data_IF_924932891455
#
_entry.id   IF_924932891455
#
_cell.length_a   1.000
_cell.length_b   1.000
_cell.length_c   1.000
_cell.angle_alpha   90.00
_cell.angle_beta   90.00
_cell.angle_gamma   90.00
#
_symmetry.space_group_name_H-M   'P 1'
#
loop_
_entity.id
_entity.type
_entity.pdbx_description
1 polymer ?
#
# COMPACT_ATOMS: atom_id res chain seq x y z
N UNK A 1 2.07 -0.84 -16.84
CA UNK A 1 1.99 -2.27 -16.65
C UNK A 1 1.18 -2.80 -15.32
N UNK A 2 0.23 -3.77 -15.72
CA UNK A 2 -1.10 -4.36 -14.52
C UNK A 2 -0.78 -5.55 -14.23
N UNK A 3 -0.66 -5.29 -12.39
CA UNK A 3 -0.39 -6.53 -11.30
C UNK A 3 -1.32 -6.92 -10.81
N UNK A 4 -1.65 -8.03 -10.84
CA UNK A 4 -2.62 -9.02 -10.00
C UNK A 4 -1.88 -9.41 -8.47
N UNK A 5 -2.82 -8.49 -7.05
CA UNK A 5 -2.29 -8.37 -6.05
C UNK A 5 -3.29 -8.77 -5.26
N UNK A 6 -2.82 -9.95 -4.29
CA UNK A 6 -3.66 -10.77 -2.96
C UNK A 6 -3.26 -10.08 -1.79
N UNK A 7 -4.24 -10.33 -0.45
CA UNK A 7 -4.10 -10.10 0.68
C UNK A 7 -3.43 -11.26 0.96
N UNK A 8 -2.68 -11.94 2.23
CA UNK A 8 -2.12 -12.96 2.47
C UNK A 8 -3.47 -14.65 2.66
N UNK A 9 -4.47 -14.14 3.08
CA UNK A 9 -5.49 -15.36 2.78
C UNK A 9 -6.41 -15.39 1.67
N UNK A 10 -6.06 -14.69 0.50
CA UNK A 10 -6.65 -13.98 -0.57
C UNK A 10 -8.10 -13.25 -0.65
N UNK A 11 -8.48 -12.70 0.81
CA UNK A 11 -9.75 -12.37 0.25
C UNK A 11 -9.95 -10.86 -0.11
N UNK A 12 -9.23 -10.16 -0.31
CA UNK A 12 -8.75 -9.21 -1.35
C UNK A 12 -7.87 -9.63 -2.34
N UNK A 13 -8.66 -8.95 -3.65
CA UNK A 13 -7.73 -9.30 -4.85
C UNK A 13 -7.82 -7.91 -5.38
N UNK A 14 -6.63 -7.05 -5.95
CA UNK A 14 -6.45 -5.95 -6.73
C UNK A 14 -5.92 -5.86 -7.87
N UNK A 15 -6.30 -5.21 -9.03
CA UNK A 15 -5.32 -4.63 -10.22
C UNK A 15 -4.55 -3.15 -9.40
N UNK A 16 -2.79 -3.31 -10.18
CA UNK A 16 -2.43 -1.83 -10.12
C UNK A 16 -1.76 -1.96 -11.23
N UNK A 17 -1.96 -0.78 -11.50
CA UNK A 17 -1.06 0.09 -12.75
C UNK A 17 -0.10 1.09 -12.19
N UNK A 18 1.13 0.33 -12.66
CA UNK A 18 2.47 0.76 -12.19
C UNK A 18 3.76 0.39 -12.95
N UNK A 19 4.94 1.71 -13.03
CA UNK A 19 5.59 1.01 -13.95
C UNK A 19 6.88 1.02 -12.97
N UNK A 20 6.53 0.78 -11.66
CA UNK A 20 7.25 0.35 -10.60
C UNK A 20 8.80 1.67 -10.36
N UNK A 21 8.42 3.16 -10.92
CA UNK A 21 9.50 4.14 -11.01
C UNK A 21 9.44 4.66 -9.88
N UNK A 22 8.25 4.69 -9.05
CA UNK A 22 8.17 5.70 -7.48
C UNK A 22 7.88 4.22 -6.60
N UNK A 23 8.71 3.68 -6.32
CA UNK A 23 8.62 2.83 -5.24
C UNK A 23 9.36 2.87 -3.94
N UNK A 24 8.99 3.72 -2.45
CA UNK A 24 9.33 3.91 -1.43
C UNK A 24 8.92 2.98 0.09
N UNK A 25 10.10 3.44 1.05
CA UNK A 25 9.68 2.90 2.00
C UNK A 25 9.47 4.16 2.92
N UNK A 26 8.83 4.18 4.58
CA UNK A 26 9.19 5.21 5.21
C UNK A 26 9.08 4.98 6.40
N UNK A 27 10.01 5.61 7.17
CA UNK A 27 10.26 5.35 8.92
C UNK A 27 9.43 6.29 9.46
N UNK A 28 8.26 6.73 9.07
CA UNK A 28 7.12 7.08 10.29
C UNK A 28 7.07 5.86 11.54
N UNK A 29 6.31 6.75 12.50
CA UNK A 29 6.04 5.52 13.20
C UNK A 29 4.88 4.72 13.07
N UNK A 30 3.99 5.09 11.99
CA UNK A 30 3.14 3.85 11.89
C UNK A 30 3.89 2.80 10.46
N UNK A 31 4.51 3.48 9.72
CA UNK A 31 5.24 2.95 8.33
C UNK A 31 6.41 1.65 9.07
N UNK A 32 7.08 2.89 9.60
CA UNK A 32 8.12 1.87 10.56
C UNK A 32 7.80 0.35 11.38
N UNK A 33 6.62 0.05 11.90
CA UNK A 33 6.21 -0.70 12.35
C UNK A 33 5.68 -2.06 10.98
N UNK A 34 5.49 -1.38 9.88
CA UNK A 34 4.89 -2.51 8.81
C UNK A 34 5.79 -2.26 7.96
N UNK A 35 6.61 -1.77 8.05
CA UNK A 35 8.09 -1.77 7.28
C UNK A 35 7.48 -2.33 5.52
N UNK A 36 6.50 -2.06 5.13
CA UNK A 36 6.27 -2.49 3.87
C UNK A 36 6.90 -1.52 2.34
N UNK A 37 7.48 -2.12 1.84
CA UNK A 37 7.89 -1.53 0.04
C UNK A 37 6.46 -1.30 -0.56
N UNK A 38 6.39 -0.19 -1.00
CA UNK A 38 5.16 1.23 -1.44
C UNK A 38 5.36 1.46 -3.26
N UNK A 39 4.30 0.70 -3.53
CA UNK A 39 4.44 1.73 -5.00
C UNK A 39 3.51 2.98 -5.06
N UNK A 40 4.22 3.99 -5.18
CA UNK A 40 3.63 5.27 -4.98
C UNK A 40 3.06 5.44 -6.29
N UNK A 41 1.26 5.62 -6.52
CA UNK A 41 0.52 5.93 -7.55
C UNK A 41 -0.64 6.77 -7.20
N UNK A 42 -1.17 6.95 -8.88
CA UNK A 42 -2.69 8.04 -8.45
C UNK A 42 -3.40 6.93 -7.93
N UNK A 43 -4.27 7.54 -7.60
CA UNK A 43 -5.69 6.60 -6.50
C UNK A 43 -6.50 5.26 -7.80
N UNK A 44 -6.55 6.47 -8.92
CA UNK A 44 -7.23 5.79 -10.21
C UNK A 44 -6.49 4.36 -10.51
N UNK A 45 -5.26 3.98 -9.92
CA UNK A 45 -3.96 3.25 -10.45
C UNK A 45 -4.55 1.67 -9.90
N UNK A 46 -5.00 1.43 -8.76
CA UNK A 46 -5.63 0.75 -8.18
C UNK A 46 -7.29 0.25 -8.27
N UNK A 47 -7.40 -1.20 -8.69
CA UNK A 47 -8.92 -1.55 -8.28
C UNK A 47 -9.28 -2.91 -7.79
N UNK A 48 -9.98 -2.22 -6.75
CA UNK A 48 -10.25 -3.84 -5.62
C UNK A 48 -12.00 -4.35 -6.68
N UNK A 49 -11.01 -5.44 -6.76
CA UNK A 49 -11.44 -6.95 -7.94
C UNK A 49 -12.49 -7.87 -6.90
N UNK A 50 -12.21 -7.90 -5.71
CA UNK A 50 -13.26 -8.41 -4.61
C UNK A 50 -12.53 -8.69 -3.24
N UNK A 51 -13.88 -8.66 -2.47
CA UNK A 51 -13.41 -8.50 -0.83
C UNK A 51 -13.21 -7.04 -0.41
N UNK A 52 -14.15 -6.08 -1.21
CA UNK A 52 -13.68 -4.66 -0.55
C UNK A 52 -14.42 -4.75 0.92
N UNK A 53 -15.47 -5.54 1.27
CA UNK A 53 -16.58 -5.68 2.46
C UNK A 53 -15.30 -6.06 3.29
N UNK A 54 -13.78 -6.80 3.14
CA UNK A 54 -12.95 -7.31 3.68
C UNK A 54 -11.91 -6.43 3.97
N UNK A 55 -12.01 -5.60 3.37
CA UNK A 55 -10.85 -4.34 3.65
C UNK A 55 -11.26 -3.36 5.36
N UNK A 56 -10.86 -3.22 6.16
CA UNK A 56 -11.02 -2.52 7.39
C UNK A 56 -9.88 -1.13 7.52
N UNK A 57 -10.40 -0.29 8.39
CA UNK A 57 -9.49 1.20 7.90
C UNK A 57 -8.86 1.27 9.32
N UNK A 58 -7.94 1.81 9.32
CA UNK A 58 -7.45 2.63 10.33
C UNK A 58 -6.68 3.58 10.16
N UNK A 59 -7.33 4.62 11.23
CA UNK A 59 -6.82 6.28 10.95
C UNK A 59 -6.34 6.49 12.67
N UNK A 60 -5.88 7.40 12.13
CA UNK A 60 -4.54 8.35 13.73
C UNK A 60 -4.27 9.68 13.03
N UNK A 61 -4.11 10.44 14.34
CA UNK A 61 -3.44 11.66 14.56
C UNK A 61 -4.52 12.42 13.57
N UNK A 62 -4.43 12.73 12.78
CA UNK A 62 -5.34 13.90 11.72
C UNK A 62 -6.53 12.82 11.14
N UNK A 63 -6.20 11.77 10.91
CA UNK A 63 -7.51 11.27 10.45
C UNK A 63 -7.40 11.40 8.92
N UNK A 64 -6.62 11.92 8.31
CA UNK A 64 -6.46 12.12 6.31
C UNK A 64 -6.04 10.92 6.12
N UNK A 65 -4.76 10.45 6.46
CA UNK A 65 -4.66 9.43 5.65
C UNK A 65 -5.54 7.88 6.06
N UNK A 66 -5.48 7.16 4.89
CA UNK A 66 -6.30 6.33 5.03
C UNK A 66 -5.96 4.72 4.80
N UNK A 67 -6.03 4.15 5.85
CA UNK A 67 -4.83 3.13 5.74
C UNK A 67 -5.98 1.76 5.98
N UNK A 68 -5.59 0.69 4.61
CA UNK A 68 -7.00 -0.64 4.17
C UNK A 68 -6.21 -1.70 4.28
N UNK A 69 -6.78 -2.41 5.05
CA UNK A 69 -6.02 -4.03 5.38
C UNK A 69 -6.95 -4.66 5.39
N UNK A 70 -6.97 -6.21 5.38
CA UNK A 70 -7.29 -7.41 5.21
C UNK A 70 -8.13 -7.53 6.54
N UNK A 71 -9.30 -7.47 7.18
CA UNK A 71 -9.45 -7.97 8.40
C UNK A 71 -9.89 -9.20 8.68
N UNK A 72 -9.30 -10.34 7.78
CA UNK A 72 -9.37 -11.70 8.00
C UNK A 72 -7.70 -11.99 8.66
N UNK A 73 -6.79 -11.55 7.62
CA UNK A 73 -5.45 -11.99 7.86
C UNK A 73 -4.42 -10.66 8.32
N UNK A 74 -5.33 -9.49 8.61
CA UNK A 74 -4.39 -8.25 8.84
C UNK A 74 -3.12 -7.72 7.75
N UNK A 75 -3.41 -7.83 6.49
CA UNK A 75 -2.49 -7.77 5.73
C UNK A 75 -2.78 -6.55 5.30
N UNK A 76 -1.94 -5.31 5.19
CA UNK A 76 -2.26 -4.18 4.74
C UNK A 76 -2.09 -4.03 3.43
N UNK A 77 -3.14 -4.06 2.51
CA UNK A 77 -3.32 -3.67 1.57
C UNK A 77 -2.73 -2.05 0.70
N UNK A 78 -3.46 -1.25 0.89
CA UNK A 78 -3.42 0.34 0.59
C UNK A 78 -3.21 1.42 1.36
N UNK A 79 -2.99 2.59 1.21
CA UNK A 79 -3.55 3.72 1.83
C UNK A 79 -3.56 4.44 0.97
N UNK A 80 -5.03 5.79 1.28
CA UNK A 80 -4.61 7.31 0.66
C UNK A 80 -4.20 7.77 1.42
N UNK A 81 -3.20 8.68 0.77
CA UNK A 81 -2.14 9.24 1.35
C UNK A 81 -2.76 10.42 2.10
N UNK A 82 -1.78 11.04 3.23
CA UNK A 82 -1.89 12.10 3.35
C UNK A 82 -1.70 14.02 2.68
N UNK A 83 -0.53 13.60 2.36
CA UNK A 83 0.35 14.84 1.63
C UNK A 83 -0.37 14.78 0.42
N UNK A 84 -0.72 13.63 -0.48
CA UNK A 84 -1.18 13.39 -1.36
C UNK A 84 -2.48 13.08 -1.34
N UNK A 85 -3.46 13.94 -1.34
CA UNK A 85 -4.97 12.28 -1.41
C UNK A 85 -5.32 12.19 -2.78
N UNK A 86 -4.62 12.76 -3.61
CA UNK A 86 -4.72 11.95 -5.32
C UNK A 86 -4.15 10.51 -5.39
N UNK A 87 -3.19 10.35 -4.23
CA UNK A 87 -2.37 9.37 -4.24
C UNK A 87 -2.26 8.64 -3.66
N UNK A 88 -1.79 7.15 -3.84
CA UNK A 88 -1.84 6.11 -2.96
C UNK A 88 -0.18 5.67 -2.69
N UNK A 89 -0.68 4.81 -1.96
CA UNK A 89 0.67 3.98 -1.41
C UNK A 89 0.48 2.54 -1.23
N UNK A 90 0.98 1.57 -2.47
CA UNK A 90 0.46 0.21 -2.56
C UNK A 90 1.45 -0.54 -1.86
N UNK A 91 0.87 -1.89 -0.55
CA UNK A 91 1.37 -3.01 -0.43
C UNK A 91 2.57 -3.99 -1.89
N UNK A 92 3.36 -3.53 -1.79
CA UNK A 92 3.94 -4.47 -3.02
C UNK A 92 4.61 -5.99 -2.73
N UNK A 93 4.16 -6.54 -1.44
CA UNK A 93 4.43 -7.58 -1.11
C UNK A 93 3.00 -7.68 -1.36
N UNK A 94 2.14 -7.54 -2.03
CA UNK A 94 1.17 -8.26 -2.08
C UNK A 94 1.11 -9.04 -3.21
N UNK A 95 1.89 -8.54 -4.50
CA UNK A 95 1.53 -8.69 -5.65
C UNK A 95 3.32 -9.76 -5.86
N UNK A 96 2.58 -10.90 -6.16
CA UNK A 96 3.78 -12.02 -6.05
C UNK A 96 4.75 -12.43 -7.63
N UNK A 97 4.07 -11.53 -8.94
CA UNK A 97 5.32 -11.52 -9.57
C UNK A 97 6.46 -10.87 -9.30
N UNK A 98 6.27 -9.74 -8.50
CA UNK A 98 7.31 -8.49 -8.13
C UNK A 98 8.09 -9.13 -6.58
N UNK A 99 9.45 -9.32 -6.87
CA UNK A 99 10.52 -9.96 -5.96
C UNK A 99 10.86 -8.03 -5.20
N UNK A 100 9.96 -8.22 -3.83
CA UNK A 100 10.93 -6.44 -3.70
C UNK A 100 11.71 -6.46 -3.04
N UNK A 101 12.69 -7.85 -3.04
CA UNK A 101 14.00 -7.72 -2.32
C UNK A 101 14.95 -7.19 -4.00
N UNK A 102 14.87 -6.69 -5.38
CA UNK A 102 14.81 -6.69 -6.19
C UNK A 102 15.27 -5.24 -6.48
N UNK A 103 14.08 -4.57 -5.86
CA UNK A 103 13.57 -3.47 -6.54
C UNK A 103 14.19 -2.19 -5.97
N UNK A 104 14.65 -1.10 -6.40
CA UNK A 104 15.51 0.32 -5.84
C UNK A 104 14.32 0.90 -5.12
N UNK A 105 14.70 1.27 -3.96
CA UNK A 105 13.60 1.50 -3.00
C UNK A 105 14.09 2.85 -2.37
N UNK A 106 13.53 4.03 -2.91
CA UNK A 106 13.38 5.34 -1.68
C UNK A 106 12.86 5.23 -0.22
N UNK A 107 13.95 6.14 0.36
CA UNK A 107 13.76 5.65 1.75
C UNK A 107 12.80 7.68 2.12
N UNK A 108 11.66 7.48 2.39
CA UNK A 108 11.31 8.57 3.10
C UNK A 108 11.62 8.56 4.67
N UNK A 109 12.06 9.73 5.28
CA UNK A 109 12.32 10.04 6.25
C UNK A 109 11.67 10.97 6.66
N UNK A 110 10.79 10.39 7.42
CA UNK A 110 9.37 10.92 7.99
C UNK A 110 9.22 11.51 9.71
N UNK A 111 10.76 10.70 9.79
CA UNK A 111 10.27 10.40 11.77
C UNK A 111 10.86 12.18 12.18
N UNK A 112 11.59 12.54 11.45
CA UNK A 112 11.69 14.56 11.61
C UNK A 112 11.27 15.16 11.73
N UNK A 113 10.15 15.09 10.75
CA UNK A 113 9.12 16.16 10.96
C UNK A 113 7.49 15.98 11.01
#
# INVERSE_FOLDING_TARGET
>A
MEYIGFCHCESVKFTLQTNLENVGQCNCSFCKRRNAIMALEKKEAIKIMHGVENLNLYQFNTNIAKHHFCKKCGIWVYSNRRFDPSGIAVNLGCIDEINTFELNVNLADNIHK
#
